data_IF_085202025776
#
_entry.id   IF_085202025776
#
_cell.length_a   1.000
_cell.length_b   1.000
_cell.length_c   1.000
_cell.angle_alpha   90.00
_cell.angle_beta   90.00
_cell.angle_gamma   90.00
#
_symmetry.space_group_name_H-M   'P 1'
#
loop_
_entity.id
_entity.type
_entity.pdbx_description
1 polymer ?
#
# COMPACT_ATOMS: atom_id res chain seq x y z
N UNK A 1 -0.94 20.82 -9.82
CA UNK A 1 0.81 20.71 -9.64
C UNK A 1 -0.04 19.22 -8.29
N UNK A 2 0.84 18.41 -8.26
CA UNK A 2 0.83 17.66 -6.60
C UNK A 2 0.74 18.52 -5.36
N UNK A 3 0.14 18.02 -4.74
CA UNK A 3 0.32 18.56 -3.19
C UNK A 3 1.05 17.32 -2.26
N UNK A 4 1.78 17.71 -1.43
CA UNK A 4 2.59 16.40 -0.43
C UNK A 4 1.60 15.78 0.05
N UNK A 5 0.32 16.53 0.47
CA UNK A 5 -0.87 15.57 1.12
C UNK A 5 -1.51 14.90 0.00
N UNK A 6 -1.50 15.02 -1.32
CA UNK A 6 -2.92 14.27 -2.42
C UNK A 6 -1.35 13.38 -2.53
N UNK A 7 0.14 13.32 -2.76
CA UNK A 7 1.08 12.75 -3.01
C UNK A 7 0.98 11.29 -1.65
N UNK A 8 0.95 12.18 -0.79
CA UNK A 8 0.68 10.76 0.48
C UNK A 8 -0.43 9.62 0.50
N UNK A 9 -1.68 10.96 -0.13
CA UNK A 9 -3.11 10.09 -0.37
C UNK A 9 -2.70 8.84 -1.25
N UNK A 10 -2.16 9.14 -2.02
CA UNK A 10 -1.91 8.44 -3.29
C UNK A 10 -0.86 7.18 -2.79
N UNK A 11 -0.04 7.43 -2.32
CA UNK A 11 1.11 5.89 -1.09
C UNK A 11 -0.23 4.90 -0.36
N UNK A 12 -0.67 5.54 0.59
CA UNK A 12 -1.48 5.24 1.15
C UNK A 12 -2.74 4.44 0.72
N UNK A 13 -3.08 4.87 -0.46
CA UNK A 13 -3.98 4.26 -1.31
C UNK A 13 -3.88 2.76 -2.16
N UNK A 14 -2.47 3.31 -2.59
CA UNK A 14 -2.08 2.39 -3.36
C UNK A 14 -1.29 1.02 -2.28
N UNK A 15 -0.56 1.14 -1.46
CA UNK A 15 -0.07 0.22 -0.34
C UNK A 15 -1.50 -0.29 0.19
N UNK A 16 -2.22 0.19 0.95
CA UNK A 16 -3.99 -0.27 1.55
C UNK A 16 -4.23 -1.04 0.60
N UNK A 17 -4.40 -0.37 -1.20
CA UNK A 17 -5.20 -1.24 -1.80
C UNK A 17 -4.11 -2.74 -2.78
N UNK A 18 -2.98 -2.40 -2.69
CA UNK A 18 -2.12 -3.51 -3.03
C UNK A 18 -2.29 -5.01 -1.77
N UNK A 19 -2.74 -4.87 -0.59
CA UNK A 19 -2.84 -5.09 0.53
C UNK A 19 -4.08 -5.97 0.34
N UNK A 20 -5.19 -5.13 0.14
CA UNK A 20 -6.24 -5.67 0.48
C UNK A 20 -6.37 -6.46 -0.81
N UNK A 21 -5.92 -6.05 -2.07
CA UNK A 21 -6.16 -7.03 -3.62
C UNK A 21 -5.29 -8.38 -3.46
N UNK A 22 -4.39 -8.87 -2.81
CA UNK A 22 -3.91 -10.05 -2.48
C UNK A 22 -4.49 -10.61 -1.49
N UNK A 23 -5.06 -10.04 -0.82
CA UNK A 23 -5.73 -10.92 0.42
C UNK A 23 -7.26 -11.31 -0.51
N UNK A 24 -7.49 -10.28 -1.03
CA UNK A 24 -9.01 -10.78 -2.37
C UNK A 24 -8.56 -11.57 -3.04
N UNK A 25 -7.35 -11.69 -3.66
CA UNK A 25 -6.86 -12.87 -5.08
C UNK A 25 -6.48 -14.30 -4.21
N UNK A 26 -6.16 -14.25 -2.75
CA UNK A 26 -6.37 -15.60 -1.89
C UNK A 26 -7.38 -15.86 -1.91
N UNK A 27 -8.35 -15.33 -1.22
CA UNK A 27 -9.71 -14.85 -0.98
C UNK A 27 -10.65 -15.92 -1.83
N UNK A 28 -10.26 -15.40 -3.40
CA UNK A 28 -11.29 -15.62 -4.33
C UNK A 28 -10.42 -17.35 -4.68
N UNK A 29 -9.84 -17.42 -4.06
CA UNK A 29 -9.07 -19.27 -4.42
C UNK A 29 -8.24 -19.32 -5.58
N UNK A 30 -7.73 -18.31 -6.24
CA UNK A 30 -6.87 -18.32 -7.06
C UNK A 30 -5.19 -19.37 -7.04
N UNK A 31 -5.37 -19.83 -5.72
CA UNK A 31 -4.29 -21.18 -5.92
C UNK A 31 -4.70 -21.64 -4.25
N UNK A 32 -4.59 -22.41 -3.72
CA UNK A 32 -4.64 -23.39 -2.68
C UNK A 32 -4.09 -22.70 -1.36
N UNK A 33 -4.72 -21.71 -0.63
CA UNK A 33 -3.85 -20.88 0.03
C UNK A 33 -3.62 -21.57 0.89
N UNK A 34 -1.49 -21.81 1.02
CA UNK A 34 -0.97 -22.48 1.95
C UNK A 34 -0.10 -21.42 3.19
N UNK A 35 -1.37 -19.80 3.39
CA UNK A 35 -0.82 -19.35 4.15
C UNK A 35 0.05 -17.91 3.40
N UNK A 36 0.89 -17.18 4.04
CA UNK A 36 1.65 -16.03 3.41
C UNK A 36 3.03 -16.43 3.36
N UNK A 37 3.43 -16.72 2.15
CA UNK A 37 4.41 -16.70 0.90
C UNK A 37 5.09 -15.43 1.50
N UNK A 38 6.94 -16.13 1.19
CA UNK A 38 7.83 -15.36 1.10
C UNK A 38 7.95 -14.36 0.42
N UNK A 39 7.20 -14.68 -1.01
CA UNK A 39 6.49 -13.16 -1.86
C UNK A 39 5.70 -12.00 -0.86
N UNK A 40 4.45 -13.31 -0.91
CA UNK A 40 3.30 -12.13 -0.40
C UNK A 40 3.86 -11.16 0.74
N UNK A 41 4.76 -11.77 1.81
CA UNK A 41 5.25 -11.31 3.02
C UNK A 41 6.57 -9.87 2.61
N UNK A 42 7.14 -10.02 0.99
CA UNK A 42 8.04 -8.86 0.76
C UNK A 42 7.22 -7.82 0.10
N UNK A 43 5.79 -8.47 -0.39
CA UNK A 43 5.14 -7.16 -0.98
C UNK A 43 4.37 -6.72 -0.06
N UNK A 44 3.75 -7.03 1.52
CA UNK A 44 3.08 -6.64 2.68
C UNK A 44 3.86 -6.09 3.12
N UNK A 45 5.45 -5.90 3.50
CA UNK A 45 6.19 -4.87 3.94
C UNK A 45 6.77 -3.92 2.83
N UNK A 46 6.53 -4.42 1.74
CA UNK A 46 6.54 -2.98 0.71
C UNK A 46 5.20 -2.16 0.54
N UNK A 47 4.32 -2.67 0.70
CA UNK A 47 3.00 -2.12 0.99
C UNK A 47 2.72 -1.06 1.97
N UNK A 48 2.95 -1.53 3.43
CA UNK A 48 3.55 -1.13 4.41
C UNK A 48 4.22 -0.10 4.52
N UNK A 49 5.50 -0.02 4.05
CA UNK A 49 6.57 0.81 3.49
C UNK A 49 5.63 2.38 2.91
N UNK A 50 5.15 1.95 1.86
CA UNK A 50 4.67 2.74 1.12
C UNK A 50 3.32 3.65 2.01
N UNK A 51 2.93 3.22 2.76
CA UNK A 51 1.33 3.90 3.31
C UNK A 51 2.51 4.80 4.82
N UNK A 52 3.50 3.97 5.47
CA UNK A 52 4.07 4.81 6.38
C UNK A 52 4.78 6.05 5.52
N UNK A 53 5.34 5.95 4.15
CA UNK A 53 6.12 6.85 3.55
C UNK A 53 4.76 7.84 3.29
N UNK A 54 3.52 7.81 2.96
CA UNK A 54 1.98 8.42 2.76
C UNK A 54 1.55 9.45 3.57
N UNK A 55 1.68 8.22 5.04
CA UNK A 55 1.45 8.92 6.43
C UNK A 55 2.41 10.29 6.79
N UNK A 56 3.69 10.24 6.37
CA UNK A 56 5.12 11.48 6.57
C UNK A 56 4.50 12.70 5.90
N UNK A 57 4.25 12.06 5.03
CA UNK A 57 3.96 13.33 4.04
C UNK A 57 2.39 13.94 3.95
N UNK A 58 1.23 13.56 4.49
CA UNK A 58 0.06 14.08 5.17
C UNK A 58 0.33 15.88 5.60
N UNK A 59 0.91 15.33 6.44
CA UNK A 59 1.53 16.55 7.83
C UNK A 59 2.37 17.75 6.95
N UNK A 60 2.84 17.26 5.72
CA UNK A 60 3.54 18.40 5.05
C UNK A 60 2.66 19.16 4.37
N UNK A 61 1.38 18.93 3.86
CA UNK A 61 0.21 19.90 3.78
C UNK A 61 0.25 20.13 2.50
N UNK A 62 0.27 21.43 2.22
CA UNK A 62 -0.44 21.72 0.94
C UNK A 62 0.92 21.96 -0.43
N UNK A 63 2.24 22.05 0.39
CA UNK A 63 3.52 22.04 -0.44
C UNK A 63 4.01 21.18 -1.98
N UNK A 64 3.73 22.11 -2.63
CA UNK A 64 4.15 20.98 -3.79
C UNK A 64 5.25 20.03 -3.77
N UNK A 65 4.67 18.75 -4.06
CA UNK A 65 5.21 17.68 -4.11
C UNK A 65 6.85 17.84 -4.88
#
# INVERSE_FOLDING_TARGET
>A
MVTKRQLGLIFILLGVGAAVGMFAIDLLGAGQFQGIGPAQRRALLAAGAAVLLGLTLIPLGDRPA
#
